data_IF_331320550349
#
_entry.id   IF_331320550349
#
_cell.length_a   1.000
_cell.length_b   1.000
_cell.length_c   1.000
_cell.angle_alpha   90.00
_cell.angle_beta   90.00
_cell.angle_gamma   90.00
#
_symmetry.space_group_name_H-M   'P 1'
#
loop_
_entity.id
_entity.type
_entity.pdbx_description
1 polymer ?
#
# COMPACT_ATOMS: atom_id res chain seq x y z
N UNK A 1 -16.62 -19.93 -29.67
CA UNK A 1 -16.87 -18.63 -28.40
C UNK A 1 -15.36 -18.85 -27.71
N UNK A 2 -15.15 -17.40 -27.58
CA UNK A 2 -14.11 -17.07 -26.67
C UNK A 2 -14.37 -17.97 -25.28
N UNK A 3 -13.65 -18.64 -24.96
CA UNK A 3 -13.56 -18.75 -23.29
C UNK A 3 -13.23 -17.59 -22.64
N UNK A 4 -14.07 -17.33 -21.64
CA UNK A 4 -14.25 -15.81 -20.92
C UNK A 4 -13.01 -16.47 -19.53
N UNK A 5 -11.85 -15.74 -19.26
CA UNK A 5 -11.39 -16.08 -18.53
C UNK A 5 -11.84 -16.20 -17.36
N UNK A 6 -11.53 -17.21 -16.89
CA UNK A 6 -11.98 -17.70 -15.15
C UNK A 6 -11.78 -17.06 -14.19
N UNK A 7 -13.01 -16.23 -13.13
CA UNK A 7 -12.89 -15.08 -12.47
C UNK A 7 -11.77 -15.43 -11.23
N UNK A 8 -10.84 -14.61 -10.74
CA UNK A 8 -10.15 -14.26 -9.60
C UNK A 8 -10.69 -14.56 -8.29
N UNK A 9 -10.90 -15.46 -7.31
CA UNK A 9 -11.63 -16.46 -6.59
C UNK A 9 -10.78 -16.08 -5.18
N UNK A 10 -11.87 -15.95 -4.03
CA UNK A 10 -11.07 -16.74 -2.80
C UNK A 10 -10.43 -17.89 -3.06
N UNK A 11 -10.25 -18.54 -4.04
CA UNK A 11 -9.40 -20.31 -4.03
C UNK A 11 -8.45 -19.71 -4.83
N UNK A 12 -8.88 -18.85 -5.79
CA UNK A 12 -6.97 -17.90 -6.34
C UNK A 12 -6.14 -17.20 -5.35
N UNK A 13 -7.16 -16.57 -4.37
CA UNK A 13 -5.93 -15.86 -3.40
C UNK A 13 -5.89 -17.00 -2.70
N UNK A 14 -6.45 -17.53 -2.40
CA UNK A 14 -5.73 -19.02 -1.31
C UNK A 14 -4.28 -19.62 -1.87
N UNK A 15 -4.30 -19.86 -3.17
CA UNK A 15 -3.56 -20.49 -3.90
C UNK A 15 -2.23 -19.13 -4.08
N UNK A 16 -2.52 -18.27 -4.34
CA UNK A 16 -1.56 -17.16 -4.41
C UNK A 16 -0.49 -16.64 -3.22
N UNK A 17 -1.77 -17.10 -2.41
CA UNK A 17 -0.87 -16.83 -0.45
C UNK A 17 -0.04 -17.74 -0.13
N UNK A 18 -0.50 -19.36 -1.11
CA UNK A 18 0.40 -20.71 -0.82
C UNK A 18 1.38 -20.16 -1.32
N UNK A 19 1.55 -20.15 -2.31
CA UNK A 19 2.86 -19.52 -2.83
C UNK A 19 3.91 -18.65 -2.10
N UNK A 20 3.35 -17.58 -2.50
CA UNK A 20 4.04 -16.04 -2.17
C UNK A 20 4.72 -16.15 -0.33
N UNK A 21 3.85 -16.92 0.64
CA UNK A 21 4.53 -17.46 1.51
C UNK A 21 5.47 -18.68 1.99
N UNK A 22 5.82 -19.62 0.96
CA UNK A 22 6.19 -20.62 0.91
C UNK A 22 7.75 -20.31 1.21
N UNK A 23 8.77 -21.43 2.37
CA UNK A 23 9.85 -20.68 2.14
C UNK A 23 10.87 -20.19 1.57
N UNK A 24 10.50 -20.58 0.39
CA UNK A 24 11.61 -20.46 -1.10
C UNK A 24 11.05 -19.13 -1.18
N UNK A 25 9.86 -18.37 -1.22
CA UNK A 25 9.37 -16.95 -1.67
C UNK A 25 9.07 -17.36 -3.17
N UNK A 26 8.92 -16.17 -4.30
CA UNK A 26 8.19 -16.43 -5.56
C UNK A 26 9.54 -15.31 -5.93
N UNK A 27 9.48 -15.29 -7.18
CA UNK A 27 10.48 -13.67 -8.13
C UNK A 27 9.28 -12.82 -8.11
N UNK A 28 10.55 -11.95 -8.55
CA UNK A 28 9.98 -10.83 -8.68
C UNK A 28 8.77 -10.84 -9.83
N UNK A 29 9.59 -11.13 -10.86
CA UNK A 29 8.38 -11.62 -12.29
C UNK A 29 7.47 -12.08 -11.84
N UNK A 30 6.97 -13.60 -11.25
CA UNK A 30 6.53 -14.15 -10.57
C UNK A 30 5.12 -13.05 -9.90
N UNK A 31 5.66 -12.40 -8.80
CA UNK A 31 4.42 -11.72 -7.85
C UNK A 31 4.14 -10.91 -8.93
N UNK A 32 4.73 -10.33 -9.61
CA UNK A 32 3.99 -9.29 -11.06
C UNK A 32 3.40 -9.90 -11.73
N UNK A 33 3.50 -11.27 -12.56
CA UNK A 33 2.56 -11.67 -13.35
C UNK A 33 1.58 -12.06 -12.42
N UNK A 34 1.26 -12.75 -11.38
CA UNK A 34 -0.02 -12.38 -10.25
C UNK A 34 -0.14 -11.65 -9.92
N UNK A 35 0.02 -10.57 -9.87
CA UNK A 35 -0.71 -9.10 -9.71
C UNK A 35 -1.19 -8.82 -10.92
N UNK A 36 -0.49 -8.91 -12.20
CA UNK A 36 -1.49 -8.46 -13.50
C UNK A 36 -2.11 -9.24 -13.81
N UNK A 37 -2.16 -10.87 -13.42
CA UNK A 37 -3.29 -11.64 -13.16
C UNK A 37 -4.69 -11.31 -12.22
N UNK A 38 -4.47 -10.92 -11.25
CA UNK A 38 -5.27 -10.74 -10.40
C UNK A 38 -6.35 -9.24 -10.58
N UNK A 39 -5.04 -8.32 -11.15
CA UNK A 39 -6.14 -7.43 -11.80
C UNK A 39 -6.47 -7.15 -13.31
N UNK A 40 -6.82 -8.29 -14.07
CA UNK A 40 -6.98 -8.13 -15.58
C UNK A 40 -7.71 -9.32 -15.45
N UNK A 41 -8.41 -10.42 -14.48
CA UNK A 41 -9.41 -11.18 -14.65
C UNK A 41 -10.69 -10.87 -13.60
N UNK A 42 -11.85 -11.18 -14.07
CA UNK A 42 -13.28 -10.82 -13.41
C UNK A 42 -13.10 -11.34 -11.80
N UNK A 43 -13.80 -10.34 -11.44
CA UNK A 43 -13.99 -10.57 -9.73
C UNK A 43 -15.09 -10.14 -9.49
N UNK A 44 -15.67 -11.19 -8.37
CA UNK A 44 -16.97 -10.89 -8.18
C UNK A 44 -17.20 -9.63 -7.31
N UNK A 45 -18.28 -8.56 -7.25
CA UNK A 45 -18.40 -7.37 -6.53
C UNK A 45 -18.65 -7.59 -5.00
N UNK A 46 -18.78 -8.32 -4.36
CA UNK A 46 -18.40 -8.61 -3.43
C UNK A 46 -17.12 -8.89 -2.58
N UNK A 47 -16.24 -9.29 -3.43
CA UNK A 47 -14.77 -9.31 -3.45
C UNK A 47 -13.78 -8.19 -3.84
N UNK A 48 -14.30 -7.81 -4.52
CA UNK A 48 -14.25 -6.46 -5.54
C UNK A 48 -14.20 -5.48 -4.24
N UNK A 49 -15.25 -5.37 -3.47
CA UNK A 49 -15.47 -4.31 -2.66
C UNK A 49 -14.74 -5.01 -1.41
N UNK A 50 -14.70 -6.22 -0.74
CA UNK A 50 -13.60 -6.74 -0.13
C UNK A 50 -11.99 -5.89 -0.11
N UNK A 51 -11.46 -6.12 -1.23
CA UNK A 51 -10.44 -5.60 -1.33
C UNK A 51 -10.57 -4.37 -1.20
N UNK A 52 -10.96 -3.55 -1.94
CA UNK A 52 -11.24 -2.19 -1.70
C UNK A 52 -11.32 -1.25 -0.45
N UNK A 53 -11.62 -2.33 0.42
CA UNK A 53 -12.15 -2.01 2.17
C UNK A 53 -11.09 -2.74 3.05
N UNK A 54 -9.83 -3.44 2.29
CA UNK A 54 -9.02 -4.27 2.79
C UNK A 54 -9.37 -4.73 4.06
N UNK A 55 -10.42 -6.06 4.03
CA UNK A 55 -11.14 -6.71 4.95
C UNK A 55 -10.97 -8.15 4.63
N UNK A 56 -10.99 -9.02 5.68
CA UNK A 56 -10.66 -10.48 5.70
C UNK A 56 -9.67 -11.12 4.90
N UNK A 57 -10.45 -11.66 4.03
CA UNK A 57 -8.44 -12.41 3.41
C UNK A 57 -8.11 -11.94 2.31
N UNK A 58 -8.53 -10.41 2.03
CA UNK A 58 -8.10 -9.97 0.81
C UNK A 58 -7.57 -8.43 1.48
N UNK A 59 -7.23 -8.13 2.75
CA UNK A 59 -6.66 -7.19 3.43
C UNK A 59 -4.89 -7.33 3.34
N UNK A 60 -4.53 -8.43 3.56
CA UNK A 60 -3.30 -8.74 3.17
C UNK A 60 -3.06 -8.86 1.88
N UNK A 61 -3.81 -8.66 1.18
CA UNK A 61 -3.25 -8.33 -0.80
C UNK A 61 -3.18 -6.79 -0.57
N UNK A 62 -4.41 -6.08 -0.34
CA UNK A 62 -4.46 -4.90 -0.35
C UNK A 62 -3.72 -4.02 0.04
N UNK A 63 -3.05 -4.43 1.47
CA UNK A 63 -2.22 -3.48 2.57
C UNK A 63 -0.69 -3.78 2.38
N UNK A 64 -0.80 -4.98 1.66
CA UNK A 64 0.74 -5.49 2.01
C UNK A 64 1.20 -6.24 0.81
N UNK A 65 0.97 -7.20 0.04
CA UNK A 65 1.26 -7.70 -1.48
C UNK A 65 2.01 -6.57 -2.30
N UNK A 66 0.46 -6.11 -2.76
CA UNK A 66 0.28 -4.97 -4.07
C UNK A 66 1.31 -4.00 -3.70
N UNK A 67 1.51 -3.21 -1.82
CA UNK A 67 2.37 -2.17 -1.84
C UNK A 67 3.77 -2.84 -2.38
N UNK A 68 3.94 -3.91 -1.57
CA UNK A 68 5.58 -4.72 -2.01
C UNK A 68 5.58 -4.70 -3.52
N UNK A 69 4.59 -4.97 -4.21
CA UNK A 69 4.62 -6.38 -5.85
C UNK A 69 5.18 -4.31 -5.91
N UNK A 70 4.31 -3.20 -5.92
CA UNK A 70 4.51 -2.18 -6.61
C UNK A 70 6.38 -1.07 -6.20
N UNK A 71 6.52 -1.81 -5.15
CA UNK A 71 7.89 -0.94 -4.91
C UNK A 71 9.26 -1.85 -5.19
N UNK A 72 8.68 -3.38 -4.97
CA UNK A 72 9.68 -4.34 -6.30
C UNK A 72 9.83 -4.07 -7.61
N UNK A 73 8.76 -3.37 -8.54
CA UNK A 73 8.66 -3.16 -9.73
C UNK A 73 9.92 -2.08 -10.13
N UNK A 74 10.88 -3.11 -10.63
CA UNK A 74 11.88 -1.87 -11.62
C UNK A 74 13.00 -1.55 -11.13
N UNK A 75 12.52 -1.87 -8.98
CA UNK A 75 13.30 -1.36 -8.75
C UNK A 75 14.95 -2.89 -8.56
N UNK A 76 14.22 -3.38 -8.15
CA UNK A 76 15.25 -4.91 -8.57
C UNK A 76 15.10 -5.62 -9.12
N UNK A 77 16.33 -6.88 -9.72
CA UNK A 77 16.40 -7.92 -10.45
C UNK A 77 14.94 -8.83 -10.23
N UNK A 78 14.74 -9.52 -11.68
CA UNK A 78 13.39 -10.06 -12.28
C UNK A 78 13.52 -11.36 -10.91
N UNK A 79 14.73 -11.82 -11.11
CA UNK A 79 15.14 -13.63 -10.44
C UNK A 79 15.11 -13.04 -9.06
N UNK A 80 15.55 -12.06 -8.25
CA UNK A 80 15.08 -11.50 -6.72
C UNK A 80 13.90 -12.26 -6.36
N UNK A 81 14.04 -12.84 -4.92
CA UNK A 81 13.08 -13.33 -4.55
C UNK A 81 11.97 -12.57 -3.17
N UNK A 82 11.16 -12.65 -3.36
CA UNK A 82 10.18 -11.89 -2.23
C UNK A 82 9.13 -13.26 -1.54
N UNK A 83 9.46 -13.25 0.01
CA UNK A 83 8.53 -13.91 0.78
C UNK A 83 7.29 -13.31 1.35
N UNK A 84 6.70 -13.61 1.58
CA UNK A 84 4.85 -13.06 2.82
C UNK A 84 5.17 -13.84 3.43
N UNK A 85 5.01 -13.86 4.56
CA UNK A 85 4.85 -14.79 6.01
C UNK A 85 3.18 -14.47 6.35
N UNK A 86 2.62 -13.46 5.68
CA UNK A 86 1.04 -13.26 5.90
C UNK A 86 1.06 -13.51 7.11
N UNK A 87 1.45 -13.01 8.31
CA UNK A 87 1.41 -13.39 9.90
C UNK A 87 0.98 -11.73 10.53
N UNK A 88 0.90 -12.16 11.63
CA UNK A 88 1.13 -10.82 12.51
C UNK A 88 2.48 -10.10 12.61
N UNK A 89 3.46 -11.09 12.81
CA UNK A 89 5.00 -10.20 12.33
C UNK A 89 5.78 -9.37 11.97
N UNK A 90 6.20 -8.41 12.48
CA UNK A 90 7.04 -7.58 10.99
C UNK A 90 8.57 -8.77 10.64
N UNK A 91 9.13 -8.42 9.71
CA UNK A 91 8.31 -7.77 8.69
C UNK A 91 7.01 -8.26 7.90
N UNK A 92 6.43 -7.53 6.95
CA UNK A 92 5.18 -8.03 6.23
C UNK A 92 5.91 -8.65 5.11
N UNK A 93 7.15 -8.65 4.90
CA UNK A 93 7.31 -9.36 3.75
C UNK A 93 9.17 -9.37 4.12
N UNK A 94 9.85 -10.64 2.84
CA UNK A 94 11.48 -10.71 2.86
C UNK A 94 11.95 -10.76 1.14
N UNK A 95 12.63 -10.03 1.50
CA UNK A 95 13.40 -9.50 0.03
C UNK A 95 14.73 -10.16 0.04
N UNK A 96 14.85 -11.02 -0.60
CA UNK A 96 16.49 -11.74 -0.48
C UNK A 96 17.07 -11.98 -2.57
N UNK A 97 18.08 -10.80 -2.31
CA UNK A 97 18.95 -10.76 -3.41
C UNK A 97 20.26 -11.30 -3.41
N UNK A 98 20.52 -12.06 -4.62
CA UNK A 98 21.31 -12.94 -4.88
C UNK A 98 22.61 -12.32 -4.26
N UNK A 99 23.01 -13.25 -3.45
CA UNK A 99 24.53 -12.59 -2.74
C UNK A 99 24.27 -12.13 -1.51
N UNK A 100 23.18 -11.58 -1.28
CA UNK A 100 22.92 -10.65 -0.08
C UNK A 100 22.38 -11.05 0.83
N UNK A 101 22.46 -10.72 2.13
CA UNK A 101 21.34 -11.13 3.39
C UNK A 101 20.08 -10.69 3.08
N UNK A 102 19.21 -11.68 3.66
CA UNK A 102 17.78 -11.22 3.56
C UNK A 102 17.21 -9.79 4.33
N UNK A 103 16.62 -9.13 3.51
CA UNK A 103 15.97 -7.80 3.61
C UNK A 103 14.51 -7.72 4.51
N UNK A 104 14.15 -7.18 5.28
CA UNK A 104 12.84 -7.22 5.61
C UNK A 104 11.93 -5.87 5.55
N UNK A 105 10.97 -5.72 4.54
CA UNK A 105 9.89 -5.27 4.24
C UNK A 105 8.65 -4.58 4.97
N UNK A 106 8.71 -3.92 5.72
CA UNK A 106 7.80 -3.22 6.54
C UNK A 106 7.19 -2.48 5.71
N UNK A 107 5.56 -2.46 5.52
CA UNK A 107 4.40 -1.32 4.93
C UNK A 107 3.61 -1.17 5.86
N UNK A 108 3.63 0.39 6.06
CA UNK A 108 2.45 0.85 6.40
C UNK A 108 1.32 2.05 5.59
N UNK A 109 0.44 2.25 6.29
CA UNK A 109 -0.49 3.23 5.16
C UNK A 109 -1.26 4.36 5.62
N UNK A 110 -0.60 5.87 5.09
CA UNK A 110 -1.37 6.89 5.50
C UNK A 110 -2.39 7.11 5.12
N UNK A 111 -3.62 7.89 5.94
CA UNK A 111 -4.65 7.80 5.35
C UNK A 111 -5.60 6.56 5.34
N UNK A 112 -5.31 5.52 5.78
CA UNK A 112 -5.56 3.99 5.42
C UNK A 112 -6.75 4.25 6.00
N UNK A 113 -7.59 4.70 7.12
CA UNK A 113 -8.93 4.36 7.51
C UNK A 113 -9.73 5.80 6.54
N UNK A 114 -9.23 6.56 5.82
CA UNK A 114 -9.83 7.71 4.86
C UNK A 114 -9.88 6.57 3.52
N UNK A 115 -9.08 5.78 3.36
CA UNK A 115 -9.48 5.18 1.88
C UNK A 115 -10.48 4.01 2.06
N UNK A 116 -10.67 3.58 3.25
CA UNK A 116 -11.11 2.72 3.90
C UNK A 116 -12.83 3.33 3.89
N UNK A 117 -13.00 4.51 4.31
CA UNK A 117 -14.23 5.06 4.14
C UNK A 117 -14.38 5.59 2.95
N UNK A 118 -13.72 6.31 2.11
CA UNK A 118 -13.94 6.03 0.52
C UNK A 118 -14.65 4.66 -0.03
N UNK A 119 -13.73 3.73 0.26
CA UNK A 119 -13.99 2.23 -0.31
C UNK A 119 -15.89 2.03 -0.49
N UNK A 120 -16.22 2.01 0.97
CA UNK A 120 -17.52 2.15 1.61
C UNK A 120 -18.62 2.69 0.91
N UNK A 121 -18.13 3.99 0.90
CA UNK A 121 -19.20 4.66 -0.42
C UNK A 121 -18.86 4.28 -1.93
N UNK A 122 -18.33 3.76 -2.28
CA UNK A 122 -18.47 2.97 -3.77
C UNK A 122 -19.55 1.91 -4.13
N UNK A 123 -19.57 1.53 -2.50
CA UNK A 123 -20.83 0.41 -2.83
C UNK A 123 -21.88 0.93 -2.77
N UNK A 124 -22.43 1.67 -2.72
CA UNK A 124 -23.57 2.56 -2.79
C UNK A 124 -24.03 3.07 -4.39
N UNK A 125 -23.14 3.11 -5.53
CA UNK A 125 -23.46 3.35 -6.72
C UNK A 125 -23.79 4.84 -6.90
N UNK A 126 -23.17 5.75 -5.96
CA UNK A 126 -23.26 6.70 -6.47
C UNK A 126 -21.96 7.64 -6.11
N UNK A 127 -22.30 9.21 -6.26
CA UNK A 127 -21.29 10.34 -6.48
C UNK A 127 -20.20 9.73 -5.07
N UNK A 128 -19.07 9.47 -5.19
CA UNK A 128 -17.95 8.80 -4.00
C UNK A 128 -17.08 10.38 -4.19
N UNK A 129 -16.89 10.55 -2.73
CA UNK A 129 -15.77 11.32 -2.35
C UNK A 129 -14.15 11.07 -2.70
N UNK A 130 -13.81 11.70 -3.75
CA UNK A 130 -12.07 11.88 -4.16
C UNK A 130 -11.20 11.68 -2.90
N UNK A 131 -11.32 12.32 -1.75
CA UNK A 131 -10.20 12.76 -0.55
C UNK A 131 -11.35 12.98 0.74
N UNK A 132 -10.80 11.73 1.66
CA UNK A 132 -12.08 12.59 2.89
C UNK A 132 -10.90 13.47 3.53
N UNK A 133 -9.20 13.24 3.21
CA UNK A 133 -8.29 14.24 4.54
C UNK A 133 -8.63 14.18 6.02
N UNK A 134 -9.41 13.34 6.75
CA UNK A 134 -9.27 12.95 8.11
C UNK A 134 -8.39 12.09 8.27
N UNK A 135 -7.26 12.35 9.64
CA UNK A 135 -6.33 11.03 9.73
C UNK A 135 -7.00 10.03 10.47
N UNK A 136 -6.00 9.18 10.65
CA UNK A 136 -6.72 7.62 11.12
C UNK A 136 -7.40 7.89 12.39
N UNK A 137 -6.52 8.74 13.31
CA UNK A 137 -7.41 8.72 14.34
C UNK A 137 -8.42 9.40 14.61
N UNK A 138 -9.32 10.11 13.94
CA UNK A 138 -10.42 10.67 13.54
C UNK A 138 -11.27 9.81 14.40
N UNK A 139 -12.53 10.50 14.67
CA UNK A 139 -13.86 10.07 15.07
C UNK A 139 -14.87 9.28 14.27
N UNK A 140 -15.16 8.50 14.50
CA UNK A 140 -15.85 7.02 13.41
C UNK A 140 -17.58 8.55 13.44
N UNK A 141 -17.61 9.30 13.87
CA UNK A 141 -18.89 10.50 13.66
C UNK A 141 -18.31 11.33 12.39
N UNK A 142 -17.25 11.31 12.93
CA UNK A 142 -16.29 12.54 11.89
C UNK A 142 -15.88 11.92 10.10
N UNK A 143 -16.05 10.59 10.52
CA UNK A 143 -15.53 9.82 9.07
C UNK A 143 -17.30 9.99 8.64
N UNK A 144 -18.30 9.66 9.95
CA UNK A 144 -19.54 9.51 8.78
C UNK A 144 -20.33 10.72 8.39
N UNK A 145 -19.49 11.85 9.48
CA UNK A 145 -20.01 13.07 8.60
C UNK A 145 -19.41 13.41 7.42
N UNK A 146 -17.84 12.88 7.23
CA UNK A 146 -17.20 12.99 5.91
C UNK A 146 -17.88 13.04 4.62
N UNK A 147 -18.65 11.40 4.46
CA UNK A 147 -18.73 10.74 3.73
C UNK A 147 -20.73 11.01 3.41
N UNK A 148 -21.11 11.40 4.41
CA UNK A 148 -22.73 12.51 4.21
C UNK A 148 -22.20 13.86 3.44
N UNK A 149 -21.49 14.10 3.17
CA UNK A 149 -21.12 15.16 2.34
C UNK A 149 -20.99 15.09 0.50
N UNK A 150 -20.46 13.44 0.63
CA UNK A 150 -20.22 13.56 -0.56
C UNK A 150 -19.43 14.13 -1.70
N UNK A 151 -19.38 14.65 -2.95
CA UNK A 151 -18.01 15.16 -3.13
C UNK A 151 -18.01 16.24 -2.78
N UNK A 152 -16.75 16.75 -1.95
CA UNK A 152 -16.19 17.59 -1.50
C UNK A 152 -15.30 18.25 -2.22
N UNK A 153 -15.01 19.52 -2.81
CA UNK A 153 -13.83 20.71 -3.66
C UNK A 153 -12.79 20.57 -2.40
N UNK A 154 -11.77 19.88 -2.70
CA UNK A 154 -10.81 20.75 -1.24
C UNK A 154 -9.59 20.79 -1.84
N UNK A 155 -9.06 22.10 -0.92
CA UNK A 155 -8.15 23.23 -1.30
C UNK A 155 -6.79 22.52 -1.29
N UNK A 156 -6.18 22.73 -2.44
CA UNK A 156 -4.77 22.08 -2.54
C UNK A 156 -4.06 22.12 -1.83
N UNK A 157 -3.67 23.11 -0.45
CA UNK A 157 -3.12 23.54 0.66
C UNK A 157 -3.60 22.32 2.09
N UNK A 158 -4.87 22.65 1.85
CA UNK A 158 -5.41 21.10 2.39
C UNK A 158 -5.34 20.00 2.65
N UNK A 159 -5.19 19.70 1.54
CA UNK A 159 -4.98 18.05 0.76
C UNK A 159 -3.20 17.83 1.13
N UNK A 160 -2.56 18.49 1.21
CA UNK A 160 -1.18 18.36 1.55
C UNK A 160 -0.82 18.71 2.46
N UNK A 161 -1.68 19.41 3.50
CA UNK A 161 -1.54 19.33 4.82
C UNK A 161 -1.55 17.89 4.92
N UNK A 162 -2.81 17.39 4.69
CA UNK A 162 -3.34 15.95 5.86
C UNK A 162 -2.15 15.14 5.14
N UNK A 163 -1.75 14.91 4.28
CA UNK A 163 -0.83 14.30 3.84
C UNK A 163 0.52 14.29 4.53
N UNK A 164 1.09 15.14 4.70
CA UNK A 164 2.34 15.58 4.86
C UNK A 164 2.24 15.29 6.59
N UNK A 165 0.90 15.09 7.62
CA UNK A 165 0.42 14.92 8.98
C UNK A 165 0.40 13.54 8.70
N UNK A 166 -0.33 13.19 7.83
CA UNK A 166 -0.17 11.33 7.91
C UNK A 166 1.13 10.92 7.65
N UNK A 167 2.04 11.35 6.75
CA UNK A 167 3.43 10.46 6.63
C UNK A 167 4.16 10.40 7.56
N UNK A 168 4.15 11.64 8.14
CA UNK A 168 4.59 12.64 9.82
C UNK A 168 4.24 11.37 10.57
N UNK A 169 3.21 11.13 11.21
CA UNK A 169 2.64 10.33 11.98
C UNK A 169 2.75 9.12 11.80
N UNK A 170 2.94 8.42 10.64
CA UNK A 170 3.20 7.24 10.33
C UNK A 170 5.16 6.79 10.86
N UNK A 171 6.18 7.96 10.20
CA UNK A 171 6.84 7.82 10.57
C UNK A 171 7.61 7.82 11.83
N UNK A 172 6.72 8.67 12.77
CA UNK A 172 6.80 8.89 14.44
C UNK A 172 6.28 7.65 14.84
N UNK A 173 5.70 6.48 14.70
CA UNK A 173 5.33 5.46 14.88
C UNK A 173 5.69 3.93 14.72
N UNK A 174 6.96 4.26 14.12
CA UNK A 174 8.24 3.36 13.59
C UNK A 174 9.26 3.61 14.38
N UNK A 175 9.69 4.28 15.20
CA UNK A 175 10.64 4.36 15.53
C UNK A 175 11.01 3.31 16.68
N UNK A 176 11.14 2.49 17.08
CA UNK A 176 11.44 1.12 17.59
C UNK A 176 12.48 0.36 16.59
N UNK A 177 13.57 -0.13 17.49
CA UNK A 177 14.67 -0.92 17.24
C UNK A 177 14.43 -2.18 16.54
N UNK A 178 13.07 -3.25 16.56
CA UNK A 178 12.42 -3.90 16.38
C UNK A 178 12.78 -3.76 14.71
N UNK A 179 12.76 -2.71 13.86
CA UNK A 179 12.50 -2.59 12.20
C UNK A 179 14.16 -2.01 12.38
N UNK A 180 15.17 -2.49 12.86
CA UNK A 180 16.60 -1.83 12.47
C UNK A 180 16.98 -3.01 11.42
N UNK A 181 17.52 -1.52 9.96
CA UNK A 181 18.10 -2.19 9.31
C UNK A 181 16.99 -2.76 7.69
N UNK A 182 15.58 -3.26 8.42
CA UNK A 182 14.40 -3.34 7.32
C UNK A 182 14.61 -2.18 6.50
N UNK A 183 13.65 -2.22 5.53
CA UNK A 183 13.17 -1.34 4.60
C UNK A 183 11.68 -0.71 4.88
N UNK A 184 11.25 0.28 5.01
CA UNK A 184 9.84 0.89 5.13
C UNK A 184 9.64 1.38 4.28
N UNK A 185 8.08 0.77 3.58
CA UNK A 185 7.33 1.32 2.74
C UNK A 185 5.95 1.73 3.47
N UNK A 186 5.76 2.83 3.16
CA UNK A 186 4.37 3.81 3.48
C UNK A 186 3.68 4.45 1.96
N UNK A 187 2.68 3.58 1.82
CA UNK A 187 1.39 3.59 0.66
C UNK A 187 0.97 5.18 1.40
N UNK A 188 0.86 5.51 0.27
CA UNK A 188 0.54 7.25 0.65
C UNK A 188 -0.40 8.02 -0.65
N UNK A 189 -1.87 8.88 -0.33
CA UNK A 189 -2.31 9.03 -1.85
C UNK A 189 -1.66 10.42 -2.63
N UNK A 190 -0.21 10.26 -3.33
CA UNK A 190 0.92 11.72 -3.42
C UNK A 190 0.00 11.76 -4.65
N UNK A 191 -0.71 11.30 -5.57
CA UNK A 191 -1.15 11.76 -6.80
C UNK A 191 0.11 12.87 -7.65
N UNK A 192 -1.05 13.52 -8.40
CA UNK A 192 0.23 14.27 -9.34
C UNK A 192 0.48 15.78 -8.52
N UNK A 193 0.58 16.32 -8.12
CA UNK A 193 1.18 17.94 -7.27
C UNK A 193 2.61 18.01 -7.73
N UNK A 194 2.64 19.32 -7.87
CA UNK A 194 3.91 19.60 -8.05
C UNK A 194 5.13 20.22 -7.09
N UNK A 195 3.92 20.39 -5.84
CA UNK A 195 4.76 20.22 -4.67
C UNK A 195 5.11 18.98 -4.08
N UNK A 196 4.64 18.22 -4.79
CA UNK A 196 4.95 16.17 -3.83
C UNK A 196 5.88 15.69 -4.74
N UNK A 197 7.20 16.55 -5.62
CA UNK A 197 7.81 15.86 -5.95
C UNK A 197 9.06 15.13 -4.83
N UNK A 198 10.47 14.05 -5.09
CA UNK A 198 10.76 13.95 -4.57
C UNK A 198 11.14 14.90 -3.61
N UNK A 199 12.11 15.83 -4.01
CA UNK A 199 12.86 16.83 -3.53
C UNK A 199 12.19 17.42 -2.57
N UNK A 200 11.02 17.75 -2.31
CA UNK A 200 10.37 18.67 -1.75
C UNK A 200 9.38 17.85 -0.52
N UNK A 201 9.74 16.19 -0.94
CA UNK A 201 8.83 15.30 0.16
C UNK A 201 10.34 14.89 1.19
N UNK A 202 11.53 14.87 0.34
CA UNK A 202 12.86 14.52 0.89
C UNK A 202 12.94 15.85 1.79
N UNK A 203 12.79 17.29 1.37
CA UNK A 203 12.80 17.89 2.28
C UNK A 203 12.17 18.27 3.84
N UNK A 204 11.18 17.97 2.89
CA UNK A 204 10.17 17.93 4.58
C UNK A 204 10.22 16.28 5.59
N UNK A 205 10.27 15.69 4.98
CA UNK A 205 10.07 14.32 5.72
C UNK A 205 11.58 13.47 5.99
N UNK A 206 12.59 14.30 5.08
CA UNK A 206 13.52 13.66 5.15
C UNK A 206 14.77 13.18 6.58
N UNK A 207 14.55 14.27 7.00
CA UNK A 207 15.13 14.54 8.72
C UNK A 207 14.78 13.31 9.50
N UNK A 208 13.40 13.37 9.33
CA UNK A 208 12.48 12.50 10.64
C UNK A 208 12.71 10.78 9.99
N UNK A 209 12.57 10.79 8.27
CA UNK A 209 12.88 9.22 8.06
C UNK A 209 14.42 8.85 8.42
N UNK A 210 15.50 9.88 8.15
CA UNK A 210 16.76 9.31 8.22
C UNK A 210 17.17 9.01 10.23
N UNK A 211 16.53 9.45 10.60
CA UNK A 211 16.08 9.54 12.01
C UNK A 211 15.97 7.50 12.74
N UNK A 212 15.19 7.09 12.10
CA UNK A 212 14.67 5.73 12.01
C UNK A 212 15.51 4.56 11.67
N UNK A 213 14.99 3.66 12.58
CA UNK A 213 15.97 2.26 12.83
C UNK A 213 16.29 1.48 11.14
N UNK A 214 15.53 1.83 10.18
CA UNK A 214 15.27 1.54 8.95
C UNK A 214 16.22 1.75 7.92
N UNK A 215 17.29 0.64 7.28
CA UNK A 215 17.76 1.16 6.18
C UNK A 215 17.26 2.27 4.87
N UNK A 216 16.54 1.99 4.42
CA UNK A 216 15.35 2.85 3.99
C UNK A 216 14.93 2.83 3.72
N UNK A 217 13.58 4.38 3.69
CA UNK A 217 12.11 4.73 3.75
C UNK A 217 11.94 5.57 2.12
N UNK A 218 10.59 4.39 2.25
CA UNK A 218 9.96 4.88 0.80
C UNK A 218 8.29 5.70 1.05
N UNK A 219 8.60 6.39 0.17
CA UNK A 219 6.80 6.65 0.03
C UNK A 219 6.60 6.24 -1.16
N UNK A 220 5.15 5.45 -1.27
CA UNK A 220 4.70 4.69 -2.45
C UNK A 220 3.05 5.79 -2.85
N UNK A 221 2.78 5.69 -4.11
CA UNK A 221 1.40 5.93 -4.68
C UNK A 221 0.71 5.01 -5.16
N UNK A 222 -0.09 4.06 -4.30
CA UNK A 222 -0.53 2.56 -4.82
C UNK A 222 -1.51 2.60 -6.23
N UNK A 223 -2.25 4.11 -6.24
CA UNK A 223 -2.44 4.27 -7.58
C UNK A 223 -2.11 4.91 -8.65
N UNK A 224 -0.68 5.07 -8.45
CA UNK A 224 -0.29 5.26 -9.75
C UNK A 224 0.96 4.53 -9.63
N UNK A 225 1.25 3.21 -10.45
CA UNK A 225 2.61 2.27 -11.19
C UNK A 225 3.52 3.41 -11.06
N UNK A 226 5.04 3.22 -10.16
CA UNK A 226 6.30 3.60 -10.33
C UNK A 226 6.45 4.82 -9.98
N UNK A 227 5.31 5.38 -9.29
CA UNK A 227 5.34 6.89 -8.40
C UNK A 227 5.58 6.12 -6.57
N UNK A 228 7.06 6.22 -6.97
CA UNK A 228 8.02 6.04 -5.47
C UNK A 228 8.76 7.19 -4.89
N UNK A 229 8.73 7.69 -3.97
CA UNK A 229 10.08 8.96 -3.48
C UNK A 229 10.46 8.41 -2.15
N UNK A 230 12.29 7.90 -2.81
CA UNK A 230 13.25 7.72 -1.29
C UNK A 230 13.26 8.87 -0.08
N UNK A 231 12.89 8.11 0.55
CA UNK A 231 13.46 9.54 2.19
C UNK A 231 14.40 9.57 2.72
N UNK A 232 14.57 8.31 2.82
CA UNK A 232 16.26 8.01 3.33
C UNK A 232 16.44 6.92 2.40
#
# INVERSE_FOLDING_TARGET
MPHLPSPFTAQSLAALYADISAQAGVTVAALRRHLAEFSSLPIAQADLQAYREGRGAWKKLHDEVVAVGHFLDGRYPEDSRVRFPLDDQPPDAWLMVNGEPPVGIEVTAALARAGHEVAKSMAGGGAVPGFIGLQDNATSQQFTAARARGRVLHSKKGIDAAIDNAITARLSAKDQQKFAEQILVITVPLGSSPDRGAQELQARHGAKAAALPFSEVHLLDPARRGRHVQLK
#
